data_IF_164604889527
#
_entry.id   IF_164604889527
#
_cell.length_a   1.000
_cell.length_b   1.000
_cell.length_c   1.000
_cell.angle_alpha   90.00
_cell.angle_beta   90.00
_cell.angle_gamma   90.00
#
_symmetry.space_group_name_H-M   'P 1'
#
loop_
_entity.id
_entity.type
_entity.pdbx_description
1 polymer ?
#
# COMPACT_ATOMS: atom_id res chain seq x y z
N UNK A 1 -8.07 30.10 4.81
CA UNK A 1 -7.37 29.52 3.86
C UNK A 1 -6.72 28.15 3.43
N UNK A 2 -7.63 27.28 2.57
CA UNK A 2 -7.84 25.87 3.25
C UNK A 2 -6.53 25.38 2.67
N UNK A 3 -4.96 24.82 3.49
CA UNK A 3 -4.38 23.77 2.84
C UNK A 3 -4.64 22.81 2.38
N UNK A 4 -4.57 22.85 0.95
CA UNK A 4 -4.99 21.73 0.00
C UNK A 4 -3.61 20.94 -0.08
N UNK A 5 -3.84 19.58 0.50
CA UNK A 5 -2.66 18.97 0.27
C UNK A 5 -2.36 18.95 -1.12
N UNK A 6 -0.78 18.98 -1.81
CA UNK A 6 -0.73 18.90 -3.08
C UNK A 6 -0.73 17.70 -3.47
N UNK A 7 -0.77 16.69 -2.72
CA UNK A 7 -0.79 14.91 -3.41
C UNK A 7 -2.48 14.64 -3.52
N UNK A 8 -3.20 15.21 -3.52
CA UNK A 8 -4.67 15.20 -3.34
C UNK A 8 -5.29 15.51 -4.99
N UNK A 9 -4.91 16.14 -5.41
CA UNK A 9 -5.34 16.24 -7.33
C UNK A 9 -4.64 14.75 -7.99
N UNK A 10 -3.93 14.47 -7.77
CA UNK A 10 -3.60 13.22 -8.82
C UNK A 10 -3.85 11.65 -7.68
N UNK A 11 -5.04 11.12 -7.82
CA UNK A 11 -4.45 9.79 -7.29
C UNK A 11 -4.08 9.00 -8.54
N UNK A 12 -3.02 8.17 -8.35
CA UNK A 12 -2.55 7.27 -9.30
C UNK A 12 -2.78 6.00 -8.46
N UNK A 13 -3.89 5.37 -8.83
CA UNK A 13 -4.45 4.28 -8.64
C UNK A 13 -3.54 2.83 -9.33
N UNK A 14 -2.96 2.68 -8.75
CA UNK A 14 -2.03 0.88 -9.45
C UNK A 14 -2.48 0.07 -8.84
N UNK A 15 -2.35 -1.05 -9.83
CA UNK A 15 -2.87 -2.72 -9.79
C UNK A 15 -1.30 -3.56 -8.99
N UNK A 16 -1.53 -4.16 -8.10
CA UNK A 16 -1.17 -4.67 -7.52
C UNK A 16 -1.73 -6.42 -7.45
N UNK A 17 -0.46 -7.34 -7.67
CA UNK A 17 -1.43 -8.91 -7.29
C UNK A 17 -1.43 -9.05 -5.66
N UNK A 18 -2.32 -9.82 -5.45
CA UNK A 18 -2.43 -10.50 -3.90
C UNK A 18 -2.33 -11.66 -3.63
N UNK A 19 -2.16 -12.77 -2.77
CA UNK A 19 -1.94 -13.89 -3.27
C UNK A 19 -3.34 -14.38 -1.57
N UNK A 20 -4.26 -14.70 -2.33
CA UNK A 20 -5.11 -15.85 -1.27
C UNK A 20 -4.74 -17.06 -0.52
N UNK A 21 -4.38 -16.60 0.83
CA UNK A 21 -4.26 -17.10 1.72
C UNK A 21 -4.62 -18.99 1.65
N UNK A 22 -6.08 -18.92 1.40
CA UNK A 22 -6.64 -20.35 1.55
C UNK A 22 -6.40 -21.05 -0.10
N UNK A 23 -6.76 -20.50 -0.79
CA UNK A 23 -6.87 -21.38 -1.95
C UNK A 23 -5.23 -20.97 -3.21
N UNK A 24 -4.41 -19.94 -2.99
CA UNK A 24 -3.44 -19.87 -3.63
C UNK A 24 -3.69 -18.95 -4.95
N UNK A 25 -4.99 -18.51 -5.04
CA UNK A 25 -5.07 -17.90 -5.97
C UNK A 25 -4.56 -16.21 -5.99
N UNK A 26 -4.28 -15.93 -7.37
CA UNK A 26 -3.72 -14.56 -7.20
C UNK A 26 -4.66 -13.68 -7.41
N UNK A 27 -5.45 -12.54 -6.64
CA UNK A 27 -6.11 -11.75 -6.72
C UNK A 27 -5.86 -10.12 -7.24
N UNK A 28 -6.37 -9.51 -8.39
CA UNK A 28 -5.83 -8.15 -8.33
C UNK A 28 -6.60 -7.17 -7.18
N UNK A 29 -5.86 -6.34 -6.67
CA UNK A 29 -6.15 -5.24 -5.68
C UNK A 29 -5.49 -3.95 -5.75
N UNK A 30 -6.49 -2.91 -6.28
CA UNK A 30 -5.74 -1.51 -6.41
C UNK A 30 -4.95 -1.03 -4.90
N UNK A 31 -4.33 -0.05 -5.36
CA UNK A 31 -3.27 0.66 -4.55
C UNK A 31 -4.37 1.06 -3.07
N UNK A 32 -5.70 2.01 -3.89
CA UNK A 32 -6.64 2.23 -3.04
C UNK A 32 -7.14 1.57 -2.15
N UNK A 33 -7.68 -0.14 -2.36
CA UNK A 33 -8.08 -1.10 -1.91
C UNK A 33 -7.65 -1.84 -0.63
N UNK A 34 -7.94 -2.03 0.56
CA UNK A 34 -7.55 -2.65 1.54
C UNK A 34 -8.08 -4.20 1.50
N UNK A 35 -8.53 -4.40 0.57
CA UNK A 35 -9.81 -5.95 0.41
C UNK A 35 -9.82 -6.13 -0.55
N UNK A 36 -9.89 -7.43 -1.11
CA UNK A 36 -10.70 -7.54 -1.94
C UNK A 36 -10.97 -9.27 -2.21
N UNK A 37 -12.14 -9.34 -2.66
CA UNK A 37 -12.77 -10.92 -2.37
C UNK A 37 -12.34 -11.88 -3.25
N UNK A 38 -11.43 -13.09 -3.03
CA UNK A 38 -10.89 -14.29 -4.17
C UNK A 38 -11.77 -14.48 -4.64
N UNK A 39 -11.82 -14.29 -6.05
CA UNK A 39 -13.32 -14.65 -7.50
C UNK A 39 -13.42 -16.42 -7.14
N UNK A 40 -12.29 -17.07 -6.57
CA UNK A 40 -11.81 -19.29 -6.48
C UNK A 40 -12.59 -19.14 -5.35
N UNK A 41 -12.10 -18.91 -4.29
CA UNK A 41 -12.55 -19.31 -2.78
C UNK A 41 -13.58 -18.26 -2.34
N UNK A 42 -14.17 -17.08 -2.41
CA UNK A 42 -15.09 -16.12 -1.93
C UNK A 42 -14.26 -15.36 -0.73
N UNK A 43 -13.42 -16.31 -0.15
CA UNK A 43 -12.84 -15.45 0.76
C UNK A 43 -12.28 -13.92 1.02
N UNK A 44 -12.02 -13.26 2.09
CA UNK A 44 -12.15 -11.92 2.05
C UNK A 44 -10.77 -11.91 1.93
N UNK A 45 -9.43 -11.58 1.26
CA UNK A 45 -8.09 -10.82 1.14
C UNK A 45 -8.04 -9.58 1.58
N UNK A 46 -7.39 -9.60 2.78
CA UNK A 46 -7.05 -8.04 3.22
C UNK A 46 -5.33 -8.15 2.70
N UNK A 47 -5.24 -6.47 2.36
CA UNK A 47 -3.62 -5.83 3.12
C UNK A 47 -3.21 -5.67 4.21
N UNK A 48 -1.68 -6.24 4.54
CA UNK A 48 -1.23 -6.15 5.74
C UNK A 48 -1.40 -5.02 6.64
N UNK A 49 -0.95 -4.17 5.89
CA UNK A 49 -0.72 -2.63 5.74
C UNK A 49 -1.46 -1.66 5.17
N UNK A 50 -2.09 -0.68 5.65
CA UNK A 50 -2.41 0.78 4.93
C UNK A 50 -1.86 1.36 4.60
N UNK A 51 -1.92 1.62 2.77
CA UNK A 51 -1.77 2.68 2.10
C UNK A 51 -1.45 4.12 2.28
N UNK A 52 -0.21 4.39 2.65
CA UNK A 52 0.32 5.39 3.07
C UNK A 52 0.76 6.73 2.21
N UNK A 53 0.73 8.03 2.70
CA UNK A 53 1.49 9.01 2.10
C UNK A 53 2.90 9.00 1.12
N UNK A 54 3.95 7.58 1.97
CA UNK A 54 5.14 7.83 1.68
C UNK A 54 5.17 6.57 0.53
N UNK A 55 4.14 5.66 -0.02
CA UNK A 55 3.83 4.81 -1.13
C UNK A 55 3.69 5.09 -2.12
N UNK A 56 2.77 6.44 -2.41
CA UNK A 56 2.53 6.73 -3.84
C UNK A 56 2.23 8.46 -4.07
N UNK A 57 2.49 8.85 -3.07
CA UNK A 57 2.80 10.74 -3.22
C UNK A 57 3.57 11.09 -3.42
N UNK A 58 3.93 11.82 -4.37
CA UNK A 58 5.49 12.42 -5.05
C UNK A 58 5.78 13.49 -3.94
N UNK A 59 5.45 13.75 -3.30
CA UNK A 59 5.62 15.27 -2.19
C UNK A 59 6.10 14.77 -0.90
N UNK A 60 5.36 13.64 -0.62
CA UNK A 60 5.52 12.89 0.88
C UNK A 60 6.83 13.47 1.06
N UNK A 61 8.03 13.28 0.39
CA UNK A 61 9.21 13.56 1.22
C UNK A 61 9.45 14.89 1.87
N UNK A 62 8.76 15.88 0.84
CA UNK A 62 8.51 17.15 1.16
C UNK A 62 8.07 17.27 2.58
N UNK A 63 6.74 16.77 2.16
CA UNK A 63 5.86 16.75 3.43
C UNK A 63 6.30 16.73 4.67
N UNK A 64 6.67 15.58 5.08
CA UNK A 64 7.61 14.74 6.28
C UNK A 64 8.51 14.61 6.41
N UNK A 65 9.56 15.67 5.89
CA UNK A 65 11.08 15.24 5.94
C UNK A 65 11.88 14.22 5.59
N UNK A 66 12.83 14.43 4.95
CA UNK A 66 13.94 13.02 4.83
C UNK A 66 13.84 12.42 5.24
N UNK A 67 14.28 12.66 6.56
CA UNK A 67 14.45 10.99 7.91
C UNK A 67 13.07 10.68 8.23
N UNK A 68 12.22 11.11 8.47
CA UNK A 68 11.16 10.65 8.72
C UNK A 68 10.77 9.53 7.24
N UNK A 69 10.74 10.08 6.06
CA UNK A 69 10.12 9.41 5.01
C UNK A 69 11.38 7.99 4.77
N UNK A 70 12.83 8.28 4.94
CA UNK A 70 13.59 7.19 4.84
C UNK A 70 13.18 5.86 6.11
N UNK A 71 12.88 6.37 7.13
CA UNK A 71 12.77 5.49 7.93
C UNK A 71 11.42 4.85 7.87
N UNK A 72 10.66 5.28 7.28
CA UNK A 72 8.85 4.83 6.69
C UNK A 72 9.11 4.03 5.93
N UNK A 73 9.81 4.19 4.80
CA UNK A 73 10.61 3.25 3.46
C UNK A 73 11.01 2.34 4.17
N UNK A 74 11.83 2.36 4.88
CA UNK A 74 13.10 1.54 5.42
C UNK A 74 12.33 0.12 6.06
N UNK A 75 11.00 0.66 7.28
CA UNK A 75 10.04 0.04 7.63
C UNK A 75 9.11 -0.71 6.72
N UNK A 76 9.34 -0.45 5.68
CA UNK A 76 8.51 -0.61 4.56
C UNK A 76 8.82 -2.23 4.38
N UNK A 77 10.88 -2.21 3.85
CA UNK A 77 11.33 -2.88 3.55
C UNK A 77 11.49 -4.50 4.30
N UNK A 78 11.51 -4.04 5.85
CA UNK A 78 11.76 -5.27 6.96
C UNK A 78 10.18 -5.44 6.62
N UNK A 79 8.94 -5.52 6.22
CA UNK A 79 7.74 -6.52 6.64
C UNK A 79 7.97 -7.04 5.43
N UNK A 80 8.56 -6.87 4.36
CA UNK A 80 8.73 -7.40 2.92
C UNK A 80 9.75 -8.67 3.45
N UNK A 81 10.67 -8.36 3.57
CA UNK A 81 11.91 -9.12 3.97
C UNK A 81 11.76 -10.19 5.58
N UNK A 82 10.97 -10.01 6.01
CA UNK A 82 11.10 -10.17 7.37
C UNK A 82 9.98 -11.86 7.41
N UNK A 83 9.41 -12.04 6.04
CA UNK A 83 8.53 -13.30 6.48
C UNK A 83 9.49 -14.56 5.70
N UNK A 84 10.69 -14.26 5.95
CA UNK A 84 11.28 -15.97 5.96
C UNK A 84 11.81 -16.52 7.09
N UNK A 85 11.22 -17.00 8.38
CA UNK A 85 11.32 -17.94 9.00
C UNK A 85 9.93 -18.33 9.40
#
# INVERSE_FOLDING_TARGET
MVLKCPGQDRLVIKAENIRCQQCGYEAEIFSDEIKVKCPKCKNLICKERLPSCVDWCKFSRGCIGEEKWKRLKEDDIIIETGRQD
#
